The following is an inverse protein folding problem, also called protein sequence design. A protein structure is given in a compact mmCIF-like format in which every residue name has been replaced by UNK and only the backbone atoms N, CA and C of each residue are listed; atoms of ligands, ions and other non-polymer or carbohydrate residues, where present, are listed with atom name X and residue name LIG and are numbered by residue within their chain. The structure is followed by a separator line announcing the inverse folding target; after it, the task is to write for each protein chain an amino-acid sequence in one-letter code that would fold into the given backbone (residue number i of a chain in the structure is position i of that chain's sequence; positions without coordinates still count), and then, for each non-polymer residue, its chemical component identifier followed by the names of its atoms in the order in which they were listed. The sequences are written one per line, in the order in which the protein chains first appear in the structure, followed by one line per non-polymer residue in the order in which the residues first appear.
data_IF_032240559957
#
_entry.id   IF_032240559957
#
_cell.length_a   1.000
_cell.length_b   1.000
_cell.length_c   1.000
_cell.angle_alpha   90.00
_cell.angle_beta   90.00
_cell.angle_gamma   90.00
#
_symmetry.space_group_name_H-M   'P 1'
#
loop_
_entity.id
_entity.type
_entity.pdbx_description
1 polymer ?
#
# COMPACT_ATOMS: atom_id res chain seq x y z
N UNK A 1 -7.04 -33.13 -6.54
CA UNK A 1 -6.79 -32.46 -8.14
C UNK A 1 -8.13 -31.33 -8.18
N UNK A 2 -8.48 -30.02 -8.04
CA UNK A 2 -9.06 -29.50 -8.08
C UNK A 2 -8.54 -28.27 -9.14
N UNK A 3 -9.06 -28.05 -10.35
CA UNK A 3 -8.50 -26.95 -11.41
C UNK A 3 -9.17 -25.84 -11.02
N UNK A 4 -8.88 -24.89 -10.31
CA UNK A 4 -9.15 -23.63 -10.08
C UNK A 4 -9.55 -22.72 -11.04
N UNK A 5 -10.35 -23.33 -11.73
CA UNK A 5 -11.05 -22.43 -13.24
C UNK A 5 -11.66 -21.38 -12.50
N UNK A 6 -10.56 -20.20 -12.48
CA UNK A 6 -11.27 -18.84 -12.14
C UNK A 6 -10.87 -18.30 -13.52
N UNK A 7 -11.44 -17.83 -14.56
CA UNK A 7 -10.64 -16.35 -15.39
C UNK A 7 -10.41 -15.37 -14.97
N UNK A 8 -9.54 -15.34 -14.39
CA UNK A 8 -9.10 -13.35 -13.92
C UNK A 8 -8.49 -13.08 -14.80
N UNK A 9 -9.75 -12.29 -16.03
CA UNK A 9 -9.67 -11.16 -16.43
C UNK A 9 -9.03 -10.48 -15.77
N UNK A 10 -7.56 -9.70 -15.14
CA UNK A 10 -7.49 -8.99 -14.16
C UNK A 10 -7.33 -7.84 -15.13
N UNK A 11 -7.94 -6.61 -14.61
CA UNK A 11 -7.81 -5.25 -14.47
C UNK A 11 -7.24 -4.70 -13.79
N UNK A 12 -6.23 -4.30 -13.93
CA UNK A 12 -5.20 -3.53 -12.96
C UNK A 12 -5.60 -2.15 -12.43
N UNK A 13 -6.19 -1.91 -11.42
CA UNK A 13 -6.80 -0.91 -10.63
C UNK A 13 -5.59 -0.10 -9.77
N UNK A 14 -5.11 0.57 -11.18
CA UNK A 14 -4.62 2.39 -10.83
C UNK A 14 -5.11 2.85 -9.27
N UNK A 15 -4.16 2.86 -8.41
CA UNK A 15 -4.27 3.18 -7.42
C UNK A 15 -3.90 4.89 -7.66
N UNK A 16 -5.37 5.66 -7.61
CA UNK A 16 -4.44 6.62 -7.68
C UNK A 16 -4.29 7.52 -5.88
N UNK A 17 -2.79 7.61 -5.83
CA UNK A 17 -2.33 8.54 -4.88
C UNK A 17 -2.36 10.10 -5.57
N UNK A 18 -3.21 11.11 -4.65
CA UNK A 18 -2.68 12.22 -5.29
C UNK A 18 -1.99 13.01 -4.53
N UNK A 19 -0.49 12.58 -5.29
CA UNK A 19 0.48 13.22 -4.85
C UNK A 19 0.29 14.46 -4.97
N UNK A 20 1.07 15.67 -4.55
CA UNK A 20 1.22 17.34 -4.42
C UNK A 20 1.59 17.54 -6.08
N UNK A 21 0.06 18.38 -6.44
CA UNK A 21 -0.47 18.95 -7.85
C UNK A 21 0.53 19.90 -7.24
N UNK A 22 1.23 20.04 -8.91
CA UNK A 22 2.48 21.71 -9.09
C UNK A 22 1.24 22.72 -9.60
N UNK A 23 1.56 24.05 -9.17
CA UNK A 23 0.07 25.06 -9.58
C UNK A 23 0.95 25.54 -11.00
N UNK A 24 0.20 25.56 -12.12
CA UNK A 24 0.39 26.18 -13.11
C UNK A 24 0.27 27.87 -12.77
N UNK A 25 1.26 28.44 -13.06
CA UNK A 25 1.29 30.23 -13.47
C UNK A 25 1.07 30.93 -13.61
N UNK A 26 -0.70 31.62 -13.68
CA UNK A 26 -1.40 32.40 -14.74
C UNK A 26 -2.18 33.17 -14.42
N UNK A 27 -3.37 32.56 -13.69
CA UNK A 27 -4.73 33.56 -12.84
C UNK A 27 -4.15 33.46 -11.29
N UNK A 28 -4.88 34.63 -10.83
CA UNK A 28 -4.88 35.29 -9.64
C UNK A 28 -5.10 34.25 -8.34
N UNK A 29 -3.86 33.77 -7.84
CA UNK A 29 -3.81 32.22 -6.42
C UNK A 29 -5.31 32.03 -6.16
N UNK A 30 -6.45 30.88 -6.59
CA UNK A 30 -7.14 30.46 -5.94
C UNK A 30 -6.44 30.10 -4.46
N UNK A 31 -7.06 30.46 -3.40
CA UNK A 31 -6.08 29.97 -1.97
C UNK A 31 -5.89 28.11 -2.72
N UNK A 32 -4.58 27.79 -2.49
CA UNK A 32 -3.81 26.42 -2.66
C UNK A 32 -5.25 25.39 -2.30
N UNK A 33 -5.66 25.44 -1.66
CA UNK A 33 -6.30 24.67 -1.13
C UNK A 33 -7.86 24.20 -1.84
N UNK A 34 -8.58 25.41 -2.50
CA UNK A 34 -9.29 25.25 -3.28
C UNK A 34 -8.72 24.59 -5.01
N UNK A 35 -7.38 24.78 -5.38
CA UNK A 35 -6.76 23.92 -6.50
C UNK A 35 -6.65 23.02 -6.40
N UNK A 36 -6.20 22.41 -5.21
CA UNK A 36 -6.24 21.03 -4.59
C UNK A 36 -7.19 20.08 -4.87
N UNK A 37 -8.50 20.68 -4.38
CA UNK A 37 -9.62 20.01 -4.46
C UNK A 37 -9.79 19.48 -6.09
N UNK A 38 -9.93 20.93 -6.71
CA UNK A 38 -10.48 20.67 -8.23
C UNK A 38 -9.63 20.12 -9.17
N UNK A 39 -8.56 19.95 -8.84
CA UNK A 39 -6.80 19.11 -9.41
C UNK A 39 -7.20 17.55 -8.79
N UNK A 40 -7.78 17.41 -7.53
CA UNK A 40 -8.26 15.95 -7.07
C UNK A 40 -9.55 15.58 -8.07
N UNK A 41 -10.77 16.62 -8.09
CA UNK A 41 -11.77 16.04 -9.08
C UNK A 41 -11.36 16.20 -10.54
N UNK A 42 -10.59 16.57 -11.21
CA UNK A 42 -10.05 16.61 -12.19
C UNK A 42 -9.69 15.00 -12.52
N UNK A 43 -8.28 14.57 -11.41
CA UNK A 43 -7.85 13.48 -10.78
C UNK A 43 -8.99 12.30 -11.28
N UNK A 44 -9.48 12.34 -10.53
CA UNK A 44 -10.78 11.49 -10.25
C UNK A 44 -11.86 11.12 -11.74
N UNK A 45 -11.99 12.69 -12.03
CA UNK A 45 -13.07 12.04 -13.13
C UNK A 45 -12.27 11.93 -14.57
N UNK A 46 -11.20 11.95 -14.31
CA UNK A 46 -9.98 11.27 -15.72
C UNK A 46 -9.63 10.57 -15.92
N UNK A 47 -8.96 10.07 -14.47
CA UNK A 47 -8.01 8.65 -14.38
C UNK A 47 -8.42 7.67 -13.78
N UNK A 48 -9.60 8.16 -12.80
CA UNK A 48 -10.62 6.87 -12.49
C UNK A 48 -10.95 6.03 -13.51
N UNK A 49 -10.79 4.62 -13.34
CA UNK A 49 -11.48 3.33 -14.12
C UNK A 49 -12.98 3.17 -14.05
N UNK A 50 -13.46 3.90 -12.24
CA UNK A 50 -14.76 3.97 -12.22
C UNK A 50 -15.13 5.59 -11.83
N UNK A 51 -15.15 6.55 -12.56
CA UNK A 51 -15.14 7.98 -11.60
C UNK A 51 -15.95 8.45 -10.74
N UNK A 52 -17.26 7.63 -10.99
CA UNK A 52 -18.54 8.00 -10.08
C UNK A 52 -19.45 9.05 -10.78
N UNK A 53 -20.34 9.58 -10.26
CA UNK A 53 -21.02 10.96 -10.82
C UNK A 53 -20.45 11.93 -10.15
N UNK A 54 -20.32 12.76 -11.41
CA UNK A 54 -19.87 14.81 -11.31
C UNK A 54 -20.24 15.09 -9.72
N UNK A 55 -21.53 14.72 -10.06
CA UNK A 55 -21.99 15.62 -8.90
C UNK A 55 -22.12 15.07 -7.40
N UNK A 56 -22.24 13.30 -7.75
CA UNK A 56 -21.95 12.20 -6.68
C UNK A 56 -20.37 13.18 -5.66
N UNK A 57 -19.32 13.04 -6.79
CA UNK A 57 -17.91 13.25 -6.13
C UNK A 57 -17.89 15.08 -5.34
N UNK A 58 -18.31 15.37 -5.82
CA UNK A 58 -18.79 17.31 -4.77
C UNK A 58 -19.58 17.03 -3.81
N UNK A 59 -20.29 16.33 -4.20
CA UNK A 59 -21.53 16.61 -2.86
C UNK A 59 -21.00 15.51 -1.88
N UNK A 60 -20.22 14.77 -1.79
CA UNK A 60 -19.08 13.96 -0.92
C UNK A 60 -18.14 15.06 -0.31
N UNK A 61 -17.46 15.34 -1.81
CA UNK A 61 -16.22 16.08 -1.07
C UNK A 61 -17.18 17.75 -0.08
N UNK A 62 -18.37 18.35 -0.34
CA UNK A 62 -18.74 19.17 0.89
C UNK A 62 -19.48 18.30 2.02
N UNK A 63 -19.48 17.08 1.96
CA UNK A 63 -20.17 16.30 3.24
C UNK A 63 -18.65 16.13 3.81
N UNK A 64 -17.27 15.80 3.44
CA UNK A 64 -16.21 15.52 4.04
C UNK A 64 -16.05 17.22 4.95
N UNK A 65 -16.29 18.28 3.93
CA UNK A 65 -16.20 19.62 4.19
C UNK A 65 -16.86 20.02 6.26
N UNK A 66 -17.97 19.38 5.56
CA UNK A 66 -19.01 19.61 6.85
C UNK A 66 -18.58 18.93 8.24
N UNK A 67 -18.30 17.61 8.02
CA UNK A 67 -17.92 16.81 9.03
C UNK A 67 -16.76 17.56 9.57
N UNK A 68 -15.85 17.72 9.46
CA UNK A 68 -14.66 18.03 10.07
C UNK A 68 -14.44 19.60 10.43
N UNK A 69 -15.93 20.66 9.78
CA UNK A 69 -16.27 21.80 10.47
C UNK A 69 -16.85 21.70 11.80
N UNK A 70 -17.55 20.67 11.31
CA UNK A 70 -19.10 19.86 12.73
C UNK A 70 -17.71 19.91 14.08
N UNK A 71 -17.10 18.46 13.75
CA UNK A 71 -16.26 18.27 14.85
C UNK A 71 -14.86 19.24 15.80
N UNK A 72 -14.89 20.63 14.74
CA UNK A 72 -14.28 21.32 15.09
C UNK A 72 -15.50 22.85 15.61
N UNK A 73 -16.42 22.64 15.67
CA UNK A 73 -17.64 23.08 16.50
C UNK A 73 -17.81 24.34 15.42
N UNK A 74 -17.15 24.39 14.28
CA UNK A 74 -17.89 25.59 13.44
C UNK A 74 -18.92 25.55 12.84
N UNK A 75 -20.28 26.02 13.56
CA UNK A 75 -21.56 26.62 12.26
C UNK A 75 -21.25 26.85 11.00
N UNK A 76 -22.17 25.44 10.46
CA UNK A 76 -21.74 25.69 8.93
C UNK A 76 -23.02 26.91 8.28
N UNK A 77 -23.98 27.42 8.88
CA UNK A 77 -24.81 28.68 8.53
C UNK A 77 -24.08 29.68 7.85
N UNK A 78 -24.22 29.47 6.45
CA UNK A 78 -25.16 29.40 5.28
C UNK A 78 -25.10 28.16 4.36
N UNK A 79 -23.59 27.74 4.98
CA UNK A 79 -24.08 26.08 3.58
C UNK A 79 -25.29 25.54 3.40
N UNK A 80 -26.08 25.69 3.98
CA UNK A 80 -27.37 24.93 3.97
C UNK A 80 -28.37 25.81 3.34
N UNK A 81 -28.17 26.55 3.09
CA UNK A 81 -28.99 27.97 2.87
C UNK A 81 -29.68 28.32 1.41
N UNK A 82 -29.16 27.05 0.40
CA UNK A 82 -29.47 27.00 -1.11
C UNK A 82 -29.76 25.19 -0.87
N UNK A 83 -31.22 24.68 -0.55
CA UNK A 83 -31.52 23.66 -1.48
C UNK A 83 -31.81 24.16 -2.85
N UNK A 84 -30.55 23.71 -3.69
CA UNK A 84 -30.80 24.08 -5.17
C UNK A 84 -31.28 22.75 -5.56
N UNK A 85 -32.79 22.47 -5.86
CA UNK A 85 -32.92 21.36 -6.50
C UNK A 85 -32.09 20.51 -7.84
N UNK A 86 -31.09 21.60 -8.10
CA UNK A 86 -30.09 21.01 -8.83
C UNK A 86 -28.96 20.19 -8.49
N UNK A 87 -28.06 19.58 -8.91
CA UNK A 87 -27.23 18.56 -8.91
C UNK A 87 -25.75 19.66 -8.27
N UNK A 88 -25.26 19.50 -7.62
CA UNK A 88 -23.97 19.89 -7.29
C UNK A 88 -23.34 19.94 -8.36
N UNK A 89 -22.43 21.15 -8.53
CA UNK A 89 -21.69 21.82 -9.60
C UNK A 89 -20.63 21.91 -9.18
N UNK A 90 -19.21 22.71 -10.39
CA UNK A 90 -18.10 22.50 -9.79
C UNK A 90 -17.93 24.47 -9.34
N UNK A 91 -18.89 25.07 -9.72
CA UNK A 91 -19.30 26.38 -9.33
C UNK A 91 -19.75 26.68 -8.06
N UNK A 92 -20.95 26.08 -7.67
CA UNK A 92 -21.61 25.70 -6.54
C UNK A 92 -21.03 25.30 -5.71
N UNK A 93 -19.73 24.13 -5.67
CA UNK A 93 -18.80 23.51 -4.78
C UNK A 93 -18.17 24.84 -4.41
N UNK A 94 -17.31 25.27 -5.34
CA UNK A 94 -16.17 26.30 -5.26
C UNK A 94 -16.85 27.38 -4.23
N UNK A 95 -18.06 28.41 -4.16
CA UNK A 95 -18.41 28.63 -3.83
C UNK A 95 -18.42 28.78 -1.96
N UNK A 96 -19.42 27.19 -2.16
CA UNK A 96 -19.65 26.75 -0.68
C UNK A 96 -18.34 26.57 0.15
N UNK A 97 -17.24 25.92 -0.87
CA UNK A 97 -16.17 25.54 -0.43
C UNK A 97 -15.49 27.22 0.02
N UNK A 98 -15.05 28.25 -0.37
CA UNK A 98 -14.48 29.34 -0.19
C UNK A 98 -15.28 29.80 0.88
N UNK A 99 -16.70 30.07 1.08
CA UNK A 99 -17.05 29.71 2.58
C UNK A 99 -16.72 29.38 3.52
N UNK A 100 -16.83 27.73 3.53
CA UNK A 100 -16.06 27.20 4.77
C UNK A 100 -14.82 27.43 4.78
N UNK A 101 -13.88 28.13 4.12
CA UNK A 101 -12.54 28.49 4.33
C UNK A 101 -12.80 29.55 5.37
N UNK A 102 -13.38 30.92 4.98
CA UNK A 102 -13.79 32.11 5.31
C UNK A 102 -14.04 31.70 7.31
N UNK A 103 -15.46 31.13 6.85
CA UNK A 103 -16.40 30.38 8.73
C UNK A 103 -15.59 30.02 9.52
N UNK A 104 -14.19 28.92 8.69
CA UNK A 104 -13.39 28.09 9.58
C UNK A 104 -11.90 29.00 10.63
N UNK A 105 -11.99 29.93 10.42
CA UNK A 105 -11.05 31.26 10.55
C UNK A 105 -9.71 30.73 10.91
N UNK A 106 -9.09 30.16 12.22
CA UNK A 106 -7.91 29.74 12.63
C UNK A 106 -8.35 28.14 12.82
N UNK A 107 -9.71 27.99 13.36
CA UNK A 107 -10.13 26.53 13.93
C UNK A 107 -9.49 25.59 13.21
N UNK A 108 -9.92 25.81 11.86
CA UNK A 108 -8.99 24.41 10.40
C UNK A 108 -8.89 24.71 9.95
N UNK A 109 -7.71 24.66 9.40
CA UNK A 109 -6.48 24.88 8.38
C UNK A 109 -7.30 24.85 7.18
N UNK A 110 -6.59 25.77 6.02
CA UNK A 110 -7.38 25.35 4.68
C UNK A 110 -6.99 24.09 3.58
N UNK A 111 -5.79 23.51 4.16
CA UNK A 111 -5.27 22.72 3.95
C UNK A 111 -5.86 21.30 4.89
N UNK A 112 -6.30 21.45 6.11
CA UNK A 112 -7.13 20.28 6.48
C UNK A 112 -8.53 20.14 5.73
N UNK A 113 -9.05 21.33 5.41
CA UNK A 113 -10.45 21.70 4.93
C UNK A 113 -10.32 20.62 3.24
N UNK A 114 -9.40 21.21 2.63
CA UNK A 114 -9.19 21.00 1.36
C UNK A 114 -8.96 19.00 1.44
N UNK A 115 -7.79 18.63 2.39
CA UNK A 115 -8.00 17.24 2.52
C UNK A 115 -9.34 16.58 2.89
N UNK A 116 -9.77 17.17 4.22
CA UNK A 116 -11.88 16.66 4.05
C UNK A 116 -12.17 16.17 3.19
N UNK A 117 -12.27 17.36 2.19
CA UNK A 117 -13.31 17.23 0.74
C UNK A 117 -12.40 16.60 -0.07
N UNK A 118 -11.12 16.36 -0.17
CA UNK A 118 -10.96 14.74 -0.92
C UNK A 118 -11.08 13.67 -0.57
N UNK A 119 -11.27 13.16 0.81
CA UNK A 119 -11.86 12.43 1.43
C UNK A 119 -12.74 12.22 1.27
N UNK A 120 -13.70 13.04 1.55
CA UNK A 120 -15.47 13.00 1.21
C UNK A 120 -15.60 12.43 -0.36
N UNK A 121 -14.82 13.40 -1.48
CA UNK A 121 -14.72 12.78 -2.38
C UNK A 121 -14.73 11.39 -3.08
N UNK A 122 -13.02 11.10 -2.32
CA UNK A 122 -12.88 9.65 -2.83
C UNK A 122 -13.92 8.75 -2.41
N UNK A 123 -14.79 9.01 -0.45
CA UNK A 123 -15.75 8.21 -0.48
C UNK A 123 -16.57 7.53 -1.13
N UNK A 124 -17.03 9.17 -2.18
CA UNK A 124 -18.22 8.55 -2.98
C UNK A 124 -17.83 7.72 -4.21
N UNK A 125 -16.80 7.10 -4.82
CA UNK A 125 -16.01 6.43 -5.59
C UNK A 125 -16.46 5.05 -5.09
N UNK A 126 -16.95 4.64 -4.26
CA UNK A 126 -16.68 3.06 -3.33
C UNK A 126 -15.81 2.21 -3.70
N UNK A 127 -14.63 3.23 -3.57
CA UNK A 127 -13.31 1.73 -4.03
C UNK A 127 -12.41 2.20 -2.93
N UNK A 128 -12.65 0.79 -2.11
CA UNK A 128 -11.57 1.19 -0.82
C UNK A 128 -10.25 1.01 -0.99
N UNK A 129 -9.64 1.25 -2.60
CA UNK A 129 -8.13 1.48 -2.48
C UNK A 129 -7.99 3.12 -3.07
N UNK A 130 -8.98 3.91 -3.08
CA UNK A 130 -9.37 5.49 -3.47
C UNK A 130 -8.52 5.92 -1.99
N UNK A 131 -7.37 6.68 -1.81
CA UNK A 131 -7.08 7.35 -0.90
C UNK A 131 -6.57 8.87 -1.26
N UNK A 132 -6.53 9.41 -0.06
CA UNK A 132 -5.85 11.05 -0.22
C UNK A 132 -5.02 10.08 1.25
N UNK A 133 -3.23 10.66 0.71
CA UNK A 133 -2.32 10.36 1.79
C UNK A 133 -1.66 11.57 1.91
N UNK A 134 -0.95 11.92 2.99
CA UNK A 134 -0.35 13.06 3.17
C UNK A 134 0.95 12.74 2.40
N UNK A 135 1.69 13.93 2.59
CA UNK A 135 3.16 13.95 1.72
C UNK A 135 4.13 13.20 2.87
N UNK A 136 3.68 12.69 3.90
CA UNK A 136 5.06 11.99 5.23
C UNK A 136 4.61 10.16 4.74
N UNK A 137 3.01 10.17 4.07
CA UNK A 137 3.04 8.76 3.95
C UNK A 137 3.11 8.17 2.61
N UNK A 138 3.43 9.54 1.53
CA UNK A 138 3.94 9.23 0.40
C UNK A 138 5.23 8.92 -0.07
N UNK A 139 5.91 9.80 1.09
CA UNK A 139 7.23 9.21 1.02
C UNK A 139 7.89 8.53 1.94
N UNK A 140 7.17 7.90 2.45
CA UNK A 140 6.98 6.73 3.01
C UNK A 140 6.82 5.45 2.15
N UNK A 141 5.64 5.69 1.74
CA UNK A 141 5.69 4.82 0.18
C UNK A 141 6.84 4.40 -0.41
N UNK A 142 7.22 5.91 -1.18
CA UNK A 142 8.28 5.62 -2.21
C UNK A 142 9.85 4.93 -1.48
N UNK A 143 10.15 5.26 -0.16
CA UNK A 143 11.22 4.69 0.65
C UNK A 143 10.98 2.98 0.16
N UNK A 144 9.68 2.61 1.41
CA UNK A 144 9.10 0.79 0.80
C UNK A 144 9.60 0.67 -0.46
N UNK A 145 9.10 1.22 -1.42
CA UNK A 145 9.24 0.89 -2.82
C UNK A 145 10.19 0.52 -3.24
N UNK A 146 11.53 1.13 -3.09
CA UNK A 146 13.16 1.86 -3.55
C UNK A 146 13.39 0.47 -2.38
N UNK A 147 12.96 -0.16 -1.37
CA UNK A 147 13.77 -0.56 -0.02
C UNK A 147 14.79 0.19 0.57
N UNK A 148 14.50 1.45 0.60
CA UNK A 148 14.99 1.89 1.60
C UNK A 148 15.28 1.73 2.32
N UNK A 149 16.14 1.65 3.55
CA UNK A 149 16.28 1.64 5.14
C UNK A 149 15.52 2.92 5.66
N UNK A 150 14.92 2.53 7.13
CA UNK A 150 13.79 3.18 7.89
C UNK A 150 14.06 3.10 9.17
N UNK A 151 14.43 4.37 10.08
CA UNK A 151 14.15 4.07 11.60
C UNK A 151 13.04 3.83 12.14
N UNK A 152 13.26 2.64 13.05
CA UNK A 152 12.45 1.69 13.43
C UNK A 152 12.78 0.66 14.15
N UNK A 153 11.82 -0.31 14.85
CA UNK A 153 12.24 -1.28 15.89
C UNK A 153 12.13 -2.95 14.71
N UNK A 154 12.08 -2.61 13.58
CA UNK A 154 11.71 -4.21 12.61
C UNK A 154 10.97 -5.21 13.00
N UNK A 155 9.59 -4.74 13.13
CA UNK A 155 8.63 -5.60 13.45
C UNK A 155 7.59 -4.99 12.78
N UNK A 156 6.45 -5.84 12.29
CA UNK A 156 5.53 -5.55 11.21
C UNK A 156 4.11 -6.17 12.05
N UNK A 157 3.08 -4.98 12.27
CA UNK A 157 2.01 -5.08 12.83
C UNK A 157 0.86 -5.39 12.02
N UNK A 158 -0.27 -6.01 12.39
CA UNK A 158 -1.62 -5.86 11.68
C UNK A 158 -2.46 -5.84 12.93
N UNK A 159 -3.74 -6.40 12.98
CA UNK A 159 -5.32 -6.77 13.67
C UNK A 159 -5.17 -7.80 13.58
N UNK A 160 -5.65 -8.66 14.86
CA UNK A 160 -6.43 -9.68 14.84
C UNK A 160 -7.79 -9.31 15.67
N UNK A 161 -8.87 -9.11 15.06
CA UNK A 161 -10.07 -8.31 15.56
C UNK A 161 -9.77 -6.89 16.41
N UNK A 162 -10.04 -6.24 17.22
CA UNK A 162 -9.70 -5.08 17.38
C UNK A 162 -8.30 -4.69 18.23
N UNK A 163 -7.42 -6.12 18.10
CA UNK A 163 -6.21 -5.73 19.10
C UNK A 163 -4.79 -5.73 17.56
N UNK A 164 -4.20 -4.84 18.35
CA UNK A 164 -2.53 -4.77 17.67
C UNK A 164 -2.01 -5.94 17.86
N UNK A 165 -1.78 -6.78 16.47
CA UNK A 165 -1.00 -7.72 17.00
C UNK A 165 0.61 -7.64 16.15
N UNK A 166 1.61 -7.95 16.60
CA UNK A 166 2.98 -8.73 15.97
C UNK A 166 2.82 -9.59 14.49
N UNK A 167 2.57 -9.43 13.64
CA UNK A 167 3.00 -10.68 12.47
C UNK A 167 4.25 -11.24 12.22
N UNK A 168 5.19 -10.13 12.02
CA UNK A 168 6.31 -11.06 11.94
C UNK A 168 7.30 -9.55 12.91
N UNK A 169 8.58 -10.50 13.20
CA UNK A 169 9.59 -9.85 14.07
C UNK A 169 10.92 -10.37 12.88
N UNK A 170 11.64 -9.29 12.38
CA UNK A 170 12.62 -9.12 11.56
C UNK A 170 14.04 -9.90 12.70
N UNK A 171 14.69 -11.14 11.90
CA UNK A 171 15.41 -11.29 12.73
C UNK A 171 17.20 -10.19 12.61
N UNK A 172 17.77 -10.66 13.85
CA UNK A 172 18.83 -9.74 14.28
C UNK A 172 18.32 -7.87 14.12
N UNK A 173 16.47 -7.34 14.26
CA UNK A 173 16.04 -6.75 14.77
C UNK A 173 15.92 -5.90 16.01
N UNK A 174 16.22 -5.03 16.46
CA UNK A 174 15.79 -4.38 17.75
C UNK A 174 14.59 -4.93 18.75
N UNK A 175 13.43 -5.21 17.94
CA UNK A 175 12.52 -6.09 18.00
C UNK A 175 12.34 -7.31 18.73
N UNK A 176 13.27 -8.21 17.79
CA UNK A 176 13.98 -9.46 18.41
C UNK A 176 14.80 -9.81 19.48
N UNK A 177 16.09 -8.36 19.63
CA UNK A 177 16.88 -8.13 20.49
C UNK A 177 16.03 -8.41 21.87
N UNK A 178 14.63 -7.59 22.13
CA UNK A 178 13.99 -7.42 23.70
C UNK A 178 13.06 -8.12 23.79
N UNK A 179 13.28 -9.46 22.82
CA UNK A 179 12.10 -10.77 23.36
C UNK A 179 10.85 -10.30 22.70
N UNK A 180 10.35 -9.54 21.66
CA UNK A 180 9.28 -9.55 21.15
C UNK A 180 9.24 -10.56 20.03
N UNK A 181 7.72 -11.05 20.22
CA UNK A 181 7.71 -12.41 18.85
C UNK A 181 6.01 -12.07 18.08
N UNK A 182 6.17 -12.77 17.29
CA UNK A 182 5.46 -12.64 16.32
C UNK A 182 3.75 -13.62 17.53
N UNK A 183 2.85 -12.85 17.01
CA UNK A 183 1.95 -12.90 18.00
C UNK A 183 1.55 -12.23 19.65
N UNK A 184 2.80 -11.79 19.90
CA UNK A 184 2.80 -10.48 20.64
C UNK A 184 2.09 -9.66 20.51
N UNK A 185 0.60 -8.84 21.42
CA UNK A 185 -0.24 -8.18 21.43
C UNK A 185 0.28 -6.60 22.08
N UNK A 186 0.60 -5.90 21.12
CA UNK A 186 1.06 -4.25 21.79
C UNK A 186 -0.34 -3.65 22.28
N UNK A 187 -0.58 -3.30 23.59
CA UNK A 187 -1.54 -2.76 24.34
C UNK A 187 -1.21 -1.15 24.25
N UNK A 188 -0.11 -0.77 24.56
CA UNK A 188 0.07 0.39 24.44
C UNK A 188 1.46 1.06 24.50
N UNK A 189 1.53 1.92 23.28
CA UNK A 189 2.80 3.14 22.54
C UNK A 189 3.28 4.13 23.43
N UNK A 190 3.97 4.44 23.82
CA UNK A 190 4.67 5.34 24.42
C UNK A 190 3.42 5.88 25.85
N UNK A 191 2.91 5.07 26.60
CA UNK A 191 2.06 5.00 27.92
C UNK A 191 0.45 5.42 26.97
N UNK A 192 0.32 5.40 25.00
CA UNK A 192 -1.36 5.73 24.38
C UNK A 192 -1.48 4.50 24.22
N UNK A 193 -2.50 4.37 24.74
CA UNK A 193 -3.43 2.79 24.01
C UNK A 193 -3.13 2.98 22.79
N UNK A 194 -3.38 1.48 22.22
CA UNK A 194 -2.71 1.69 20.59
C UNK A 194 -4.74 1.36 20.40
N UNK A 195 -4.35 1.63 19.03
CA UNK A 195 -6.21 1.90 18.16
C UNK A 195 -6.32 0.80 17.36
N UNK A 196 -7.34 0.75 16.77
CA UNK A 196 -7.39 -0.13 14.91
C UNK A 196 -6.90 0.67 14.06
N UNK A 197 -6.23 1.93 13.87
CA UNK A 197 -5.48 1.97 12.92
C UNK A 197 -4.26 1.81 12.75
N UNK A 198 -4.03 0.85 11.89
CA UNK A 198 -2.68 0.17 11.76
C UNK A 198 -1.50 0.98 11.36
N UNK A 199 -1.92 1.92 10.71
CA UNK A 199 -1.15 2.90 9.93
C UNK A 199 -0.66 4.06 11.22
N UNK A 200 -1.25 4.21 12.25
CA UNK A 200 -0.85 5.22 13.09
C UNK A 200 -0.03 4.17 14.22
N UNK A 201 -0.41 2.86 14.18
CA UNK A 201 0.67 2.34 14.99
C UNK A 201 2.07 1.89 14.62
N UNK A 202 2.07 1.84 13.14
CA UNK A 202 3.09 1.74 12.11
C UNK A 202 3.91 2.85 12.54
N UNK A 203 3.50 3.99 11.85
CA UNK A 203 3.89 5.47 12.65
C UNK A 203 4.31 5.61 14.13
N UNK A 204 3.97 4.83 15.03
CA UNK A 204 4.54 5.07 15.95
C UNK A 204 5.71 4.29 16.60
N UNK A 205 5.16 3.27 16.25
CA UNK A 205 6.71 2.35 16.06
C UNK A 205 8.03 2.79 15.22
N UNK A 206 7.74 3.51 14.35
CA UNK A 206 9.03 4.09 13.61
C UNK A 206 9.51 5.66 14.14
N UNK A 207 10.63 5.69 13.91
CA UNK A 207 11.29 7.18 14.25
C UNK A 207 12.48 6.73 14.28
N UNK A 208 13.30 8.47 14.90
CA UNK A 208 14.79 8.70 13.88
C UNK A 208 15.72 7.54 15.17
N UNK A 209 16.82 6.96 14.55
CA UNK A 209 17.31 6.00 14.96
C UNK A 209 18.52 6.16 16.09
N UNK A 210 18.52 5.54 17.05
CA UNK A 210 18.71 5.94 18.61
C UNK A 210 17.85 6.52 19.60
N UNK A 211 16.36 6.84 18.98
CA UNK A 211 15.32 7.25 19.75
C UNK A 211 14.67 5.88 20.40
N UNK A 212 14.59 6.17 21.80
CA UNK A 212 13.47 4.64 22.48
C UNK A 212 11.61 4.72 22.15
N UNK A 213 11.35 3.75 22.23
CA UNK A 213 9.99 3.43 22.13
C UNK A 213 9.40 2.87 23.34
N UNK A 214 8.87 2.87 24.44
CA UNK A 214 8.10 2.15 25.63
C UNK A 214 6.84 1.55 24.86
N UNK A 215 6.73 0.15 24.60
CA UNK A 215 5.86 -0.60 24.50
C UNK A 215 5.12 -1.55 25.69
N UNK A 216 3.91 -1.23 25.70
CA UNK A 216 3.38 -2.27 26.86
C UNK A 216 2.76 -3.36 25.88
N UNK A 217 2.88 -4.72 26.38
CA UNK A 217 2.66 -5.74 25.70
C UNK A 217 2.52 -7.28 26.41
N UNK A 218 1.48 -7.47 25.83
CA UNK A 218 0.67 -8.84 26.18
C UNK A 218 0.88 -10.22 25.28
N UNK A 219 1.87 -11.18 25.54
CA UNK A 219 1.89 -12.78 25.18
C UNK A 219 0.66 -13.50 25.81
N UNK A 220 -0.07 -14.15 24.32
CA UNK A 220 -1.12 -15.08 24.95
C UNK A 220 -0.33 -16.03 25.67
N UNK A 221 -1.57 -16.53 26.81
CA UNK A 221 -0.78 -17.71 27.45
C UNK A 221 0.67 -17.35 28.47
N UNK A 222 1.31 -16.60 28.87
CA UNK A 222 2.64 -16.01 28.89
C UNK A 222 2.31 -15.10 30.55
N UNK A 223 1.55 -14.95 30.90
CA UNK A 223 1.41 -14.49 32.25
C UNK A 223 0.55 -12.94 31.93
N UNK A 224 1.35 -11.87 32.71
CA UNK A 224 0.87 -10.31 32.86
C UNK A 224 1.26 -9.52 32.06
N UNK A 225 1.12 -8.35 31.37
CA UNK A 225 1.45 -7.48 30.56
C UNK A 225 2.90 -7.04 30.80
N UNK A 226 4.08 -6.68 29.81
CA UNK A 226 5.16 -6.36 30.09
C UNK A 226 5.63 -5.01 29.64
N UNK A 227 6.33 -4.11 30.30
CA UNK A 227 6.79 -3.28 29.26
C UNK A 227 8.10 -3.82 28.64
N UNK A 228 8.20 -3.03 27.84
CA UNK A 228 9.35 -2.80 26.79
C UNK A 228 10.11 -2.00 26.26
N UNK A 229 11.08 -1.52 26.28
CA UNK A 229 11.55 -0.35 25.71
C UNK A 229 12.02 -0.87 24.91
N UNK A 230 11.92 -0.31 23.83
CA UNK A 230 12.79 -0.53 22.46
C UNK A 230 13.82 0.22 21.64
N UNK A 231 15.03 0.83 21.70
CA UNK A 231 15.79 1.44 20.52
C UNK A 231 15.71 1.39 19.23
N UNK A 232 14.98 2.35 18.87
CA UNK A 232 15.04 2.40 17.09
C UNK A 232 16.29 2.03 16.80
N UNK A 233 16.32 1.72 15.27
CA UNK A 233 17.36 1.08 14.72
C UNK A 233 17.30 1.72 13.04
N UNK A 234 18.35 1.62 12.36
CA UNK A 234 18.16 1.79 10.83
C UNK A 234 17.78 0.00 10.44
N UNK A 235 16.57 0.17 9.76
CA UNK A 235 16.12 -0.92 9.89
C UNK A 235 16.09 -1.30 7.83
N UNK A 236 16.31 -2.86 7.32
CA UNK A 236 16.72 -3.04 6.24
C UNK A 236 15.47 -3.92 5.83
N UNK A 237 15.14 -3.79 5.27
CA UNK A 237 13.91 -5.51 5.28
C UNK A 237 15.33 -6.65 4.01
N UNK A 238 14.40 -8.08 4.70
CA UNK A 238 15.49 -8.82 3.85
C UNK A 238 14.52 -9.09 2.19
N UNK A 239 14.62 -8.43 1.75
CA UNK A 239 13.70 -8.82 0.50
C UNK A 239 14.00 -10.36 -0.09
N UNK A 240 14.93 -11.19 -0.47
CA UNK A 240 15.29 -12.03 -0.67
C UNK A 240 15.78 -12.83 -0.02
N UNK A 241 15.11 -14.08 0.12
CA UNK A 241 16.02 -15.45 1.09
C UNK A 241 16.02 -16.78 0.11
N UNK A 242 17.04 -17.44 0.56
CA UNK A 242 17.36 -18.15 -0.47
C UNK A 242 17.99 -19.51 0.43
N UNK A 243 17.46 -21.00 -0.40
CA UNK A 243 17.98 -22.25 0.60
C UNK A 243 18.05 -23.63 -0.46
N UNK A 244 19.23 -24.10 -0.18
CA UNK A 244 18.92 -25.83 -1.10
C UNK A 244 18.64 -26.67 -0.10
N UNK A 245 17.30 -26.84 -0.28
CA UNK A 245 16.51 -27.86 0.36
C UNK A 245 16.77 -29.63 0.21
N UNK A 246 16.23 -30.40 1.34
CA UNK A 246 16.49 -31.91 0.96
C UNK A 246 15.96 -32.55 -0.85
N UNK A 247 16.57 -33.06 -1.22
CA UNK A 247 16.43 -33.33 -2.48
C UNK A 247 16.94 -32.27 -3.78
N UNK A 248 17.87 -31.69 -3.35
CA UNK A 248 18.24 -30.52 -4.52
C UNK A 248 17.30 -29.67 -4.83
N UNK A 249 16.66 -29.13 -4.16
CA UNK A 249 15.63 -28.05 -4.84
C UNK A 249 15.96 -27.03 -3.97
N UNK A 250 16.02 -25.82 -5.42
CA UNK A 250 16.34 -24.67 -4.89
C UNK A 250 15.21 -23.86 -4.31
N UNK A 251 15.28 -23.05 -3.34
CA UNK A 251 14.16 -21.80 -2.56
C UNK A 251 14.33 -20.79 -2.87
N UNK A 252 13.85 -19.96 -3.14
CA UNK A 252 13.88 -18.45 -3.67
C UNK A 252 12.75 -18.07 -2.81
N UNK A 253 12.28 -17.47 -1.44
CA UNK A 253 11.24 -16.79 -1.12
C UNK A 253 11.28 -15.14 -1.28
N UNK A 254 10.76 -14.31 -2.01
CA UNK A 254 10.42 -13.03 -1.95
C UNK A 254 9.18 -12.41 -0.93
N UNK A 255 9.87 -11.56 -0.14
CA UNK A 255 9.03 -10.98 0.97
C UNK A 255 8.24 -9.58 0.71
N UNK A 256 8.88 -9.24 -0.58
CA UNK A 256 8.08 -7.83 -0.51
C UNK A 256 8.70 -7.25 -2.15
N UNK A 257 8.72 -6.55 -2.87
CA UNK A 257 8.96 -6.35 -4.28
C UNK A 257 9.43 -4.81 -3.61
N UNK A 258 10.77 -4.60 -3.99
CA UNK A 258 11.35 -3.00 -4.09
C UNK A 258 12.16 -3.13 -4.99
N UNK A 259 12.84 -1.91 -5.60
CA UNK A 259 13.97 -1.51 -6.73
C UNK A 259 14.74 -2.24 -6.40
N UNK A 260 15.39 -1.72 -5.20
CA UNK A 260 16.48 -2.43 -5.23
C UNK A 260 16.88 -4.37 -4.99
N UNK A 261 15.88 -4.68 -4.83
CA UNK A 261 15.66 -6.36 -4.75
C UNK A 261 16.11 -6.62 -6.21
N UNK A 262 16.04 -6.05 -6.93
CA UNK A 262 16.49 -7.10 -8.26
C UNK A 262 17.90 -7.59 -8.28
N UNK A 263 18.62 -7.27 -8.06
CA UNK A 263 20.26 -7.42 -7.80
C UNK A 263 20.11 -8.46 -7.34
N UNK A 264 19.28 -8.60 -5.89
CA UNK A 264 19.85 -9.74 -4.92
C UNK A 264 18.90 -11.05 -5.74
N UNK A 265 17.69 -10.80 -6.16
CA UNK A 265 17.02 -11.61 -6.69
C UNK A 265 17.93 -12.25 -8.10
N UNK A 266 18.83 -11.56 -8.84
CA UNK A 266 19.53 -11.79 -9.84
C UNK A 266 20.66 -12.85 -9.06
N UNK A 267 21.53 -12.39 -8.13
CA UNK A 267 22.19 -13.36 -7.83
C UNK A 267 21.85 -14.19 -7.13
N UNK A 268 20.85 -14.60 -6.42
CA UNK A 268 19.92 -15.36 -5.96
C UNK A 268 19.51 -16.62 -7.05
N UNK A 269 19.02 -16.43 -8.01
CA UNK A 269 18.94 -17.34 -9.25
C UNK A 269 20.49 -17.82 -9.62
N UNK A 270 21.81 -16.78 -9.95
CA UNK A 270 23.16 -17.25 -10.53
C UNK A 270 22.99 -18.41 -9.28
N UNK A 271 23.75 -18.29 -7.99
CA UNK A 271 23.82 -19.09 -7.20
C UNK A 271 22.99 -20.43 -7.13
N UNK A 272 21.58 -20.01 -7.27
CA UNK A 272 21.04 -21.63 -7.42
C UNK A 272 21.43 -22.58 -8.79
N UNK A 273 21.11 -21.60 -10.15
CA UNK A 273 22.15 -22.37 -10.85
C UNK A 273 23.08 -23.37 -10.37
N UNK A 274 24.10 -22.31 -10.53
CA UNK A 274 25.64 -23.13 -9.78
C UNK A 274 25.26 -24.14 -8.68
N UNK A 275 24.81 -24.42 -7.63
CA UNK A 275 24.38 -25.71 -6.89
C UNK A 275 23.67 -26.66 -7.41
N UNK A 276 23.21 -26.71 -8.46
CA UNK A 276 23.14 -27.87 -9.74
C UNK A 276 22.00 -28.26 -9.07
N UNK A 277 20.84 -27.29 -8.60
CA UNK A 277 19.54 -27.88 -8.27
C UNK A 277 18.82 -28.72 -9.04
N UNK A 278 18.38 -29.62 -8.97
CA UNK A 278 16.96 -30.20 -9.86
C UNK A 278 15.38 -29.57 -9.95
N UNK A 279 15.25 -28.58 -9.40
CA UNK A 279 13.95 -28.33 -9.06
C UNK A 279 13.88 -27.00 -8.86
N UNK A 280 13.02 -26.28 -8.52
CA UNK A 280 12.91 -24.47 -7.71
C UNK A 280 11.43 -24.23 -7.33
N UNK A 281 11.60 -23.79 -6.21
CA UNK A 281 10.27 -23.01 -5.50
C UNK A 281 10.59 -21.75 -5.31
N UNK A 282 9.64 -20.80 -6.49
CA UNK A 282 9.21 -19.47 -5.62
C UNK A 282 8.60 -19.44 -4.75
N UNK A 283 8.67 -18.95 -3.60
CA UNK A 283 7.47 -18.72 -2.57
C UNK A 283 7.20 -16.86 -2.26
N UNK A 284 6.05 -17.12 -2.97
CA UNK A 284 5.31 -15.79 -2.79
C UNK A 284 4.33 -15.81 -1.50
N UNK A 285 4.08 -16.44 -0.47
CA UNK A 285 3.34 -16.54 0.60
C UNK A 285 3.34 -14.68 1.35
N UNK A 286 2.76 -14.54 1.94
CA UNK A 286 2.64 -12.99 2.61
C UNK A 286 3.56 -12.10 2.52
N UNK A 287 3.01 -11.90 0.99
CA UNK A 287 4.15 -10.80 0.12
C UNK A 287 2.54 -10.01 -0.48
N UNK A 288 3.30 -8.94 0.04
CA UNK A 288 1.94 -7.53 -0.05
C UNK A 288 2.06 -7.06 -1.53
N UNK A 289 3.14 -7.21 -2.34
CA UNK A 289 3.04 -6.77 -3.64
C UNK A 289 4.49 -5.69 -3.38
N UNK A 290 4.59 -4.61 -4.02
CA UNK A 290 5.57 -3.41 -3.94
C UNK A 290 5.92 -3.16 -5.36
N UNK A 291 6.81 -2.97 -5.61
CA UNK A 291 7.57 -2.14 -6.74
C UNK A 291 6.63 -3.78 -8.49
N UNK A 292 6.28 -2.63 -9.24
CA UNK A 292 5.77 -3.72 -10.17
C UNK A 292 7.10 -3.75 -11.59
N UNK A 293 8.06 -2.74 -11.35
CA UNK A 293 9.25 -3.03 -11.84
C UNK A 293 9.93 -4.35 -11.34
N UNK A 294 10.37 -4.21 -10.47
CA UNK A 294 10.28 -6.05 -9.99
C UNK A 294 9.81 -7.21 -10.05
N UNK A 295 8.52 -6.95 -9.70
CA UNK A 295 7.69 -7.97 -9.99
C UNK A 295 7.44 -8.13 -11.30
N UNK A 296 8.18 -7.84 -12.58
CA UNK A 296 8.23 -7.99 -14.18
C UNK A 296 9.36 -8.62 -14.03
N UNK A 297 10.59 -8.13 -13.41
CA UNK A 297 11.82 -8.43 -13.57
C UNK A 297 11.76 -9.69 -13.39
N UNK A 298 11.51 -10.42 -12.17
CA UNK A 298 11.17 -11.74 -11.31
C UNK A 298 10.26 -12.39 -12.42
N UNK A 299 9.44 -11.79 -13.09
CA UNK A 299 8.13 -13.14 -13.85
C UNK A 299 9.33 -13.19 -14.84
N UNK A 300 10.04 -12.31 -15.38
CA UNK A 300 10.40 -12.54 -17.05
C UNK A 300 11.90 -13.62 -16.70
N UNK A 301 12.16 -13.62 -15.42
CA UNK A 301 13.22 -15.03 -15.17
C UNK A 301 12.99 -16.04 -15.65
N UNK A 302 11.62 -16.39 -15.41
CA UNK A 302 10.84 -17.83 -15.63
C UNK A 302 9.89 -17.78 -16.91
N UNK A 303 9.41 -16.60 -17.54
CA UNK A 303 9.05 -16.34 -18.57
C UNK A 303 9.42 -15.95 -20.06
N UNK A 304 9.57 -17.37 -20.92
CA UNK A 304 10.14 -17.29 -22.25
C UNK A 304 9.62 -15.94 -23.65
N UNK A 305 8.30 -15.42 -23.48
CA UNK A 305 8.05 -14.10 -24.18
C UNK A 305 6.66 -14.29 -23.83
N UNK A 306 6.19 -13.27 -24.34
CA UNK A 306 4.63 -12.76 -23.80
C UNK A 306 4.82 -11.44 -23.14
N UNK A 307 3.23 -10.81 -22.66
CA UNK A 307 3.35 -10.09 -21.79
C UNK A 307 3.52 -10.54 -20.53
N UNK A 308 3.95 -10.01 -19.69
CA UNK A 308 4.13 -10.68 -17.89
C UNK A 308 2.55 -10.04 -17.40
N UNK A 309 2.14 -8.38 -17.50
CA UNK A 309 1.23 -8.13 -17.57
C UNK A 309 0.50 -7.53 -18.77
N UNK A 310 -0.85 -7.07 -18.12
CA UNK A 310 -1.32 -5.64 -18.99
C UNK A 310 -2.21 -4.65 -18.14
N UNK A 311 -1.79 -3.64 -18.44
CA UNK A 311 -1.91 -2.08 -17.89
C UNK A 311 -3.28 -1.44 -18.66
N UNK A 312 -4.68 -1.60 -17.90
CA UNK A 312 -5.92 -1.07 -18.88
C UNK A 312 -5.87 0.43 -18.03
N UNK A 313 -5.68 1.49 -18.94
CA UNK A 313 -6.29 2.77 -18.09
C UNK A 313 -8.22 3.13 -18.97
N UNK A 314 -8.57 4.22 -18.29
CA UNK A 314 -9.91 4.39 -18.49
C UNK A 314 -10.25 4.58 -19.83
N UNK A 315 -9.37 5.00 -20.17
CA UNK A 315 -9.61 5.64 -22.14
C UNK A 315 -9.13 4.79 -23.48
N UNK A 316 -8.28 3.77 -22.67
CA UNK A 316 -7.04 3.27 -23.32
C UNK A 316 -7.50 1.90 -23.94
N UNK A 317 -6.68 1.16 -24.78
CA UNK A 317 -6.50 -0.37 -24.88
C UNK A 317 -5.26 -0.72 -23.79
N UNK A 318 -5.58 -2.04 -23.51
CA UNK A 318 -4.80 -2.67 -22.93
C UNK A 318 -3.45 -2.43 -23.17
N UNK A 319 -2.42 -2.28 -22.41
CA UNK A 319 -0.87 -1.70 -22.56
C UNK A 319 -0.50 -2.89 -22.34
N UNK A 320 0.21 -4.18 -22.87
CA UNK A 320 0.84 -4.83 -22.63
C UNK A 320 2.63 -4.71 -22.38
N UNK A 321 2.93 -4.78 -20.85
CA UNK A 321 4.21 -5.52 -20.36
C UNK A 321 4.98 -6.59 -21.00
N UNK A 322 5.88 -6.71 -22.05
CA UNK A 322 6.77 -7.79 -22.06
C UNK A 322 7.73 -8.26 -21.22
N UNK A 323 7.99 -9.30 -21.22
CA UNK A 323 9.36 -10.20 -20.63
C UNK A 323 10.57 -9.19 -20.83
N UNK A 324 11.22 -8.85 -19.66
CA UNK A 324 12.25 -8.07 -19.68
C UNK A 324 13.45 -9.30 -19.63
N UNK A 325 14.20 -9.04 -20.65
CA UNK A 325 15.46 -10.31 -21.15
C UNK A 325 16.37 -10.53 -19.58
N UNK A 326 16.20 -11.48 -19.35
CA UNK A 326 16.85 -11.97 -17.60
C UNK A 326 18.89 -12.14 -18.27
N UNK A 327 19.77 -12.13 -16.96
CA UNK A 327 20.74 -12.39 -17.51
C UNK A 327 20.99 -13.37 -17.50
N UNK A 328 20.31 -14.39 -16.47
CA UNK A 328 19.92 -15.90 -16.85
C UNK A 328 18.59 -16.71 -16.60
N UNK A 329 18.24 -17.28 -17.58
CA UNK A 329 17.11 -18.03 -17.51
C UNK A 329 17.13 -19.61 -16.74
N UNK A 330 17.23 -20.14 -15.63
CA UNK A 330 17.26 -21.66 -15.73
C UNK A 330 15.94 -22.63 -15.88
N UNK A 331 16.24 -23.25 -16.90
CA UNK A 331 15.09 -24.33 -17.65
C UNK A 331 15.35 -25.39 -16.62
N UNK A 332 14.72 -25.19 -15.48
CA UNK A 332 13.78 -26.57 -14.10
C UNK A 332 12.60 -26.25 -13.82
N UNK A 333 12.48 -27.13 -13.47
CA UNK A 333 10.90 -27.16 -12.86
C UNK A 333 10.92 -26.13 -11.89
N UNK A 334 9.68 -25.26 -11.49
CA UNK A 334 9.45 -24.43 -11.15
C UNK A 334 8.05 -25.18 -10.21
N UNK A 335 7.93 -24.63 -9.35
CA UNK A 335 6.58 -24.53 -8.49
C UNK A 335 6.74 -22.87 -7.86
N UNK A 336 5.65 -22.62 -7.52
CA UNK A 336 5.16 -20.92 -6.92
C UNK A 336 4.19 -21.39 -6.21
N UNK A 337 4.91 -20.66 -4.86
CA UNK A 337 3.91 -20.77 -3.51
C UNK A 337 2.79 -19.31 -3.20
N UNK A 338 2.01 -19.48 -2.83
CA UNK A 338 0.93 -18.43 -2.87
C UNK A 338 0.15 -18.65 -1.63
N UNK A 339 -0.81 -17.36 -1.04
CA UNK A 339 -1.52 -17.62 -0.07
C UNK A 339 -2.87 -16.11 -0.07
N UNK A 340 -3.40 -16.23 0.78
CA UNK A 340 -4.18 -14.85 0.88
C UNK A 340 -3.17 -13.84 1.28
N UNK A 341 -2.20 -13.77 1.26
CA UNK A 341 -1.14 -12.93 2.05
C UNK A 341 -0.63 -12.65 0.50
N UNK A 342 -0.77 -12.94 -0.18
CA UNK A 342 -0.12 -12.76 -1.76
C UNK A 342 -1.14 -11.89 -2.43
N UNK A 343 -0.19 -10.46 -2.65
CA UNK A 343 -1.31 -9.27 -3.61
C UNK A 343 -0.65 -8.33 -4.54
N UNK A 344 -1.19 -7.59 -5.14
CA UNK A 344 -0.90 -6.89 -6.23
C UNK A 344 0.61 -7.50 -7.07
N UNK A 345 1.81 -6.51 -7.03
CA UNK A 345 2.56 -6.97 -7.96
C UNK A 345 3.16 -8.63 -7.31
N UNK A 346 2.80 -9.06 -6.67
CA UNK A 346 3.02 -10.59 -6.76
C UNK A 346 2.26 -11.54 -7.06
N UNK A 347 0.82 -10.84 -7.42
CA UNK A 347 -0.29 -11.39 -8.24
C UNK A 347 0.25 -11.24 -9.34
N UNK A 348 0.74 -10.12 -9.73
CA UNK A 348 1.45 -10.55 -11.28
C UNK A 348 2.22 -11.21 -11.64
N UNK A 349 3.14 -11.54 -10.72
CA UNK A 349 4.19 -12.91 -11.02
C UNK A 349 3.33 -13.82 -10.88
N UNK A 350 2.78 -14.16 -10.03
CA UNK A 350 1.97 -15.65 -9.88
C UNK A 350 1.31 -15.75 -11.10
N UNK A 351 0.35 -14.93 -11.63
CA UNK A 351 -0.57 -15.03 -12.48
C UNK A 351 0.08 -15.33 -14.06
N UNK A 352 1.00 -14.48 -14.00
CA UNK A 352 1.82 -14.61 -15.43
C UNK A 352 2.29 -15.95 -15.39
N UNK A 353 3.18 -16.26 -14.41
CA UNK A 353 3.56 -17.54 -14.31
C UNK A 353 2.30 -19.12 -14.95
N UNK A 354 1.41 -18.58 -13.90
CA UNK A 354 0.16 -19.41 -14.42
C UNK A 354 0.17 -19.75 -15.54
N UNK A 355 -0.66 -18.56 -16.18
CA UNK A 355 -1.00 -18.76 -17.58
C UNK A 355 0.45 -19.08 -18.87
N UNK A 356 1.24 -19.32 -18.00
CA UNK A 356 2.36 -20.21 -18.86
C UNK A 356 2.74 -21.41 -18.56
N UNK A 357 1.59 -21.72 -17.54
CA UNK A 357 1.56 -23.13 -17.25
C UNK A 357 2.47 -23.84 -15.96
N UNK A 358 3.09 -22.97 -15.37
CA UNK A 358 3.85 -23.10 -14.35
C UNK A 358 2.29 -23.11 -12.60
N UNK A 359 2.79 -24.73 -12.01
CA UNK A 359 1.74 -24.87 -11.21
C UNK A 359 1.98 -23.51 -9.77
N UNK A 360 0.96 -22.89 -9.72
CA UNK A 360 0.48 -22.43 -8.38
C UNK A 360 0.30 -23.69 -6.89
N UNK A 361 0.70 -23.37 -6.05
CA UNK A 361 0.43 -23.95 -4.92
C UNK A 361 0.28 -23.05 -3.51
N UNK A 362 -0.92 -23.76 -2.74
CA UNK A 362 -1.77 -22.95 -1.53
C UNK A 362 -2.65 -22.58 -1.25
N UNK A 363 -3.25 -21.00 -1.58
CA UNK A 363 -4.81 -20.71 -1.02
C UNK A 363 -4.89 -19.68 -2.10
N UNK A 364 -6.17 -19.25 -1.92
CA UNK A 364 -6.41 -18.13 -3.41
C UNK A 364 -5.65 -16.98 -2.67
N UNK A 365 -5.43 -16.25 -3.75
CA UNK A 365 -4.43 -14.93 -3.66
C UNK A 365 -5.32 -13.92 -3.12
N UNK A 366 -5.01 -12.81 -2.46
CA UNK A 366 -5.71 -11.33 -2.02
C UNK A 366 -6.48 -10.82 -3.28
N UNK A 367 -6.40 -10.78 -4.33
CA UNK A 367 -7.45 -10.44 -5.53
C UNK A 367 -7.11 -8.69 -5.18
N UNK A 368 -5.93 -8.01 -5.28
CA UNK A 368 -5.50 -6.50 -5.60
C UNK A 368 -4.84 -6.79 -7.05
N UNK A 369 -5.81 -6.49 -8.25
CA UNK A 369 -5.42 -6.34 -9.87
C UNK A 369 -5.03 -5.03 -9.80
#
# INVERSE_FOLDING_TARGET
MTRITGKVAGLLAVAVALAAIPVARGAAPEPESVAAVFAAYQIVTEKALRPGEPHALLAGALAGVKKILAERGVSTLPMERAPDARPMDATAFAERFRWAVFASGTRVSPAALAAAAIRGMLAALDDPHAAHISAREYQRQLQASRGEAYGGIGATVGLEGARTVIVSVQAGSPAQRVGLQTGDIIVEIDRRATGTDVGAVSEALRGAPSTTVDLLVVRPGAGPPRQVAVRRELIREVPVSTLVMAGGVGYIGIASFHDSMVALFAQAVTAMVRSGVRGRVLDLRNNPGGSVFAALTVASVFLDKGPVVYVQSRSGAPIPYPVIPPKERPRLPLIVLVNGGTASAAEIVAGALQDAGVPLMGTVTFGKA
#
